data_IF_166560571393
#
_entry.id   IF_166560571393
#
_cell.length_a   1.000
_cell.length_b   1.000
_cell.length_c   1.000
_cell.angle_alpha   90.00
_cell.angle_beta   90.00
_cell.angle_gamma   90.00
#
_symmetry.space_group_name_H-M   'P 1'
#
loop_
_entity.id
_entity.type
_entity.pdbx_description
1 polymer ?
#
# COMPACT_ATOMS: atom_id res chain seq x y z
N UNK A 1 -9.42 -15.30 3.98
CA UNK A 1 -9.63 -13.83 4.61
C UNK A 1 -10.63 -13.55 3.28
N UNK A 2 -11.64 -12.67 3.44
CA UNK A 2 -12.16 -11.93 2.46
C UNK A 2 -12.02 -11.17 2.28
N UNK A 3 -10.82 -10.51 0.59
CA UNK A 3 -10.55 -9.54 -0.36
C UNK A 3 -11.42 -8.76 0.40
N UNK A 4 -11.43 -7.98 1.16
CA UNK A 4 -12.30 -6.78 1.25
C UNK A 4 -12.07 -5.78 -0.03
N UNK A 5 -12.45 -5.25 -0.81
CA UNK A 5 -12.08 -4.27 -1.58
C UNK A 5 -11.90 -2.73 -0.60
N UNK A 6 -11.05 -2.09 -0.24
CA UNK A 6 -10.85 -0.53 0.40
C UNK A 6 -11.61 0.31 -0.98
N UNK A 7 -12.08 1.22 -0.72
CA UNK A 7 -12.12 2.74 -1.36
C UNK A 7 -10.61 3.39 -1.28
N UNK A 8 -10.30 3.82 -2.30
CA UNK A 8 -9.60 5.24 -3.06
C UNK A 8 -9.46 6.00 -1.22
N UNK A 9 -10.60 6.47 -0.39
CA UNK A 9 -10.75 6.78 0.05
C UNK A 9 -10.49 6.71 2.05
N UNK A 10 -10.65 5.10 1.59
CA UNK A 10 -10.63 4.32 2.78
C UNK A 10 -8.60 4.21 2.84
N UNK A 11 -8.22 3.42 2.08
CA UNK A 11 -6.74 3.93 2.06
C UNK A 11 -6.00 5.35 2.55
N UNK A 12 -6.31 6.16 1.61
CA UNK A 12 -6.27 7.09 1.98
C UNK A 12 -6.42 7.96 3.38
N UNK A 13 -7.57 7.30 3.87
CA UNK A 13 -7.86 7.75 5.83
C UNK A 13 -6.49 6.58 6.16
N UNK A 14 -6.40 5.35 6.25
CA UNK A 14 -5.38 4.59 6.55
C UNK A 14 -4.16 5.18 6.72
N UNK A 15 -3.82 5.97 5.50
CA UNK A 15 -1.94 6.16 5.07
C UNK A 15 -2.26 7.52 6.08
N UNK A 16 -3.41 8.24 6.09
CA UNK A 16 -3.06 9.67 7.19
C UNK A 16 -2.99 8.96 8.09
N UNK A 17 -4.02 8.15 8.72
CA UNK A 17 -3.61 7.97 10.61
C UNK A 17 -2.54 7.09 10.91
N UNK A 18 -1.89 6.04 9.64
CA UNK A 18 -0.01 6.11 9.88
C UNK A 18 0.68 6.60 9.64
N UNK A 19 0.32 8.04 9.22
CA UNK A 19 1.28 9.21 9.29
C UNK A 19 1.26 10.26 10.58
N UNK A 20 0.56 9.96 11.80
CA UNK A 20 -0.11 10.15 12.96
C UNK A 20 -0.85 11.79 12.30
N UNK A 21 -1.69 11.80 13.28
CA UNK A 21 -2.88 12.68 13.08
C UNK A 21 -2.48 13.73 13.90
N UNK A 22 -1.39 15.15 12.89
CA UNK A 22 -0.75 16.23 13.59
C UNK A 22 -1.84 17.34 14.57
N UNK A 23 -3.16 16.73 14.15
CA UNK A 23 -4.18 18.22 15.05
C UNK A 23 -5.04 17.39 16.13
N UNK A 24 -5.60 18.10 16.69
CA UNK A 24 -6.21 17.38 18.30
C UNK A 24 -7.61 16.74 17.43
N UNK A 25 -8.16 16.72 16.24
CA UNK A 25 -9.38 16.23 15.10
C UNK A 25 -8.96 15.74 13.79
N UNK A 26 -9.35 14.40 13.78
CA UNK A 26 -9.08 13.57 12.30
C UNK A 26 -9.60 14.57 11.31
N UNK A 27 -9.17 14.40 10.09
CA UNK A 27 -9.70 15.11 8.73
C UNK A 27 -11.01 14.50 8.42
N UNK A 28 -11.84 15.18 7.53
CA UNK A 28 -12.91 14.24 7.20
C UNK A 28 -12.85 13.24 6.81
N UNK A 29 -11.93 13.34 5.96
CA UNK A 29 -11.76 11.60 5.31
C UNK A 29 -11.42 10.38 6.68
N UNK A 30 -10.76 10.30 7.75
CA UNK A 30 -10.38 9.84 8.20
C UNK A 30 -11.85 9.63 9.31
N UNK A 31 -12.39 10.76 9.11
CA UNK A 31 -13.58 10.61 10.52
C UNK A 31 -14.78 9.69 9.66
N UNK A 32 -14.71 10.20 8.14
CA UNK A 32 -15.88 9.68 7.22
C UNK A 32 -15.73 7.78 7.48
N UNK A 33 -14.67 7.24 7.18
CA UNK A 33 -13.87 6.13 7.07
C UNK A 33 -14.04 5.13 8.19
N UNK A 34 -13.77 5.95 9.46
CA UNK A 34 -12.93 5.20 10.60
C UNK A 34 -14.20 4.15 11.49
N UNK A 35 -15.61 4.69 11.61
CA UNK A 35 -16.40 3.32 11.50
C UNK A 35 -16.02 2.16 10.96
N UNK A 36 -16.30 2.02 9.67
CA UNK A 36 -15.90 0.94 8.58
C UNK A 36 -14.67 0.79 8.73
N UNK A 37 -13.51 1.19 8.90
CA UNK A 37 -12.36 0.62 9.05
C UNK A 37 -11.72 -0.11 10.16
N UNK A 38 -12.42 0.57 11.53
CA UNK A 38 -12.44 -0.03 12.95
C UNK A 38 -13.39 -1.55 12.68
N UNK A 39 -14.62 -1.78 12.09
CA UNK A 39 -15.15 -2.84 12.28
C UNK A 39 -14.44 -3.62 11.03
N UNK A 40 -13.55 -3.32 10.30
CA UNK A 40 -12.50 -4.32 9.44
C UNK A 40 -11.21 -5.10 10.29
N UNK A 41 -10.75 -4.31 11.39
CA UNK A 41 -9.85 -4.30 12.11
C UNK A 41 -8.58 -3.65 11.98
N UNK A 42 -8.71 -2.67 10.92
CA UNK A 42 -7.41 -1.60 10.05
C UNK A 42 -7.17 -0.05 10.89
N UNK A 43 -8.08 -0.02 12.18
CA UNK A 43 -7.99 0.57 12.84
C UNK A 43 -8.46 0.30 14.42
N UNK A 44 -7.27 0.78 15.46
CA UNK A 44 -7.85 0.91 16.53
C UNK A 44 -7.60 2.10 17.69
N UNK A 45 -7.71 2.62 18.51
CA UNK A 45 -7.91 3.39 19.79
C UNK A 45 -6.75 3.11 20.42
N UNK A 46 -5.13 3.54 20.21
CA UNK A 46 -4.50 3.38 20.93
C UNK A 46 -4.81 3.51 22.64
N UNK A 47 -3.80 3.23 23.32
CA UNK A 47 -3.91 3.61 24.77
C UNK A 47 -3.66 5.17 25.67
N UNK A 48 -3.28 5.86 24.46
CA UNK A 48 -3.44 7.30 24.51
C UNK A 48 -4.56 8.00 24.32
N UNK A 49 -5.58 7.06 23.83
CA UNK A 49 -7.03 7.51 23.04
C UNK A 49 -6.74 8.24 21.71
N UNK A 50 -5.55 7.87 20.97
CA UNK A 50 -5.60 8.30 19.67
C UNK A 50 -5.80 7.02 18.37
N UNK A 51 -6.31 7.73 17.22
CA UNK A 51 -6.68 6.85 16.51
C UNK A 51 -5.14 6.27 15.50
N UNK A 52 -5.22 4.75 15.82
CA UNK A 52 -3.96 4.38 15.05
C UNK A 52 -4.27 3.31 14.38
N UNK A 53 -3.22 3.29 12.99
CA UNK A 53 -3.36 1.80 12.26
C UNK A 53 -3.01 0.71 12.87
N UNK A 54 -3.89 -0.82 12.63
CA UNK A 54 -3.40 -2.28 13.31
C UNK A 54 -2.21 -2.80 12.53
N UNK A 55 -1.27 -3.97 12.77
CA UNK A 55 -0.89 -4.45 11.98
C UNK A 55 -1.07 -4.97 10.72
N UNK A 56 -2.26 -5.49 10.83
CA UNK A 56 -3.49 -6.10 9.63
C UNK A 56 -3.53 -4.61 8.42
N UNK A 57 -3.26 -3.60 8.76
CA UNK A 57 -3.47 -1.95 8.00
C UNK A 57 -2.30 -2.45 7.15
N UNK A 58 -1.29 -2.20 8.24
CA UNK A 58 0.53 -1.90 7.94
C UNK A 58 0.34 -3.01 6.76
N UNK A 59 0.34 -3.86 6.42
CA UNK A 59 0.67 -5.26 5.44
C UNK A 59 0.14 -5.17 4.72
N UNK A 60 -1.79 -4.26 4.66
CA UNK A 60 -2.20 -4.32 3.65
C UNK A 60 -2.08 -2.68 2.98
N UNK A 61 -1.51 -1.95 3.65
CA UNK A 61 -1.11 -0.97 2.89
C UNK A 61 0.93 -1.34 2.61
N UNK A 62 1.60 -1.71 2.79
CA UNK A 62 2.31 -2.62 2.19
C UNK A 62 2.12 -3.12 1.46
N UNK A 63 1.46 -4.05 0.95
CA UNK A 63 0.51 -5.06 -0.26
C UNK A 63 0.64 -3.72 -1.66
N UNK A 64 -0.43 -2.61 -0.87
CA UNK A 64 -0.93 -1.62 -1.77
C UNK A 64 0.14 -0.53 -2.23
N UNK A 65 1.45 -0.61 -1.67
CA UNK A 65 2.44 0.16 -2.26
C UNK A 65 3.26 -1.07 -2.96
N UNK A 66 3.33 -2.15 -2.46
CA UNK A 66 4.32 -3.06 -4.10
C UNK A 66 3.52 -2.86 -5.17
N UNK A 67 2.13 -3.01 -5.09
CA UNK A 67 1.37 -2.95 -6.21
C UNK A 67 1.55 -1.30 -7.03
N UNK A 68 1.19 -0.71 -6.40
CA UNK A 68 1.33 0.73 -6.79
C UNK A 68 2.73 1.08 -7.78
N UNK A 69 4.13 0.82 -6.86
CA UNK A 69 5.56 0.40 -7.24
C UNK A 69 6.01 -0.25 -8.30
N UNK A 70 4.95 -1.49 -8.72
CA UNK A 70 5.48 -2.63 -9.43
C UNK A 70 4.50 -2.08 -10.85
N UNK A 71 3.15 -1.64 -10.86
CA UNK A 71 2.70 -1.05 -11.96
C UNK A 71 3.49 0.19 -12.22
N UNK A 72 3.88 1.28 -11.63
CA UNK A 72 4.87 2.64 -11.94
C UNK A 72 6.28 2.30 -12.24
N UNK A 73 6.64 0.63 -11.90
CA UNK A 73 8.14 0.68 -13.03
C UNK A 73 7.41 -0.33 -14.05
N UNK A 74 6.70 -0.60 -14.28
CA UNK A 74 5.77 -1.44 -15.85
C UNK A 74 5.72 -0.14 -16.61
N UNK A 75 5.74 1.01 -16.20
CA UNK A 75 5.54 2.55 -17.39
C UNK A 75 6.48 3.29 -17.19
N UNK A 76 7.42 3.26 -15.98
CA UNK A 76 9.09 3.99 -16.09
C UNK A 76 9.90 3.32 -14.91
N UNK A 77 11.00 2.43 -15.79
CA UNK A 77 11.74 1.72 -15.63
C UNK A 77 12.43 2.76 -14.53
N UNK A 78 12.62 3.82 -14.31
CA UNK A 78 13.18 4.78 -13.68
C UNK A 78 12.41 5.02 -12.15
N UNK A 79 11.21 4.64 -11.91
CA UNK A 79 10.31 4.96 -10.96
C UNK A 79 11.41 4.82 -9.49
N UNK A 80 11.58 5.28 -8.40
CA UNK A 80 12.22 5.42 -7.65
C UNK A 80 11.13 4.62 -6.49
N UNK A 81 11.54 3.52 -6.54
CA UNK A 81 10.64 2.91 -4.96
C UNK A 81 11.33 3.31 -3.84
N UNK A 82 10.23 2.85 -2.79
CA UNK A 82 10.95 2.72 -1.08
C UNK A 82 11.53 1.83 -1.04
N UNK A 83 12.46 1.85 -0.40
CA UNK A 83 13.67 0.79 -0.18
C UNK A 83 12.99 -0.39 0.41
N UNK A 84 12.24 -0.69 1.01
CA UNK A 84 11.45 -1.98 1.59
C UNK A 84 10.40 -2.39 0.63
N UNK A 85 10.10 -2.07 0.02
CA UNK A 85 9.19 -2.18 -1.58
C UNK A 85 9.86 -2.89 -2.55
N UNK A 86 11.30 -2.32 -3.13
CA UNK A 86 12.01 -2.79 -3.89
C UNK A 86 13.17 -4.01 -3.56
N UNK A 87 13.28 -3.80 -1.98
CA UNK A 87 13.56 -5.63 -1.47
C UNK A 87 12.68 -6.71 -1.70
N UNK A 88 11.41 -5.96 -1.37
CA UNK A 88 10.46 -7.47 -1.20
C UNK A 88 10.04 -7.72 -2.51
N UNK A 89 10.07 -6.68 -3.97
CA UNK A 89 9.29 -6.94 -4.76
C UNK A 89 10.76 -7.69 -5.43
N UNK A 90 12.02 -7.24 -5.59
CA UNK A 90 13.37 -8.08 -5.93
C UNK A 90 13.19 -9.90 -5.02
N UNK A 91 13.34 -9.58 -4.26
CA UNK A 91 13.25 -10.76 -3.59
C UNK A 91 12.06 -11.94 -3.79
N UNK A 92 11.15 -11.31 -4.63
CA UNK A 92 9.70 -11.82 -5.28
C UNK A 92 9.86 -12.61 -6.58
N UNK A 93 11.63 -11.93 -7.10
CA UNK A 93 11.24 -11.69 -8.63
C UNK A 93 10.82 -10.80 -9.65
N UNK A 94 9.68 -10.05 -9.26
CA UNK A 94 8.77 -9.31 -10.14
C UNK A 94 9.62 -8.17 -10.36
N UNK A 95 10.90 -7.97 -10.00
CA UNK A 95 11.80 -6.82 -10.76
C UNK A 95 13.20 -7.06 -10.39
N UNK A 96 13.78 -6.55 -11.82
CA UNK A 96 14.82 -7.03 -12.13
C UNK A 96 16.03 -5.59 -11.59
N UNK A 97 17.22 -5.64 -10.95
CA UNK A 97 17.84 -4.18 -10.97
C UNK A 97 18.15 -4.00 -12.82
N UNK A 98 18.57 -2.94 -12.83
CA UNK A 98 18.93 -2.68 -14.73
C UNK A 98 20.45 -3.03 -15.14
N UNK A 99 20.86 -3.43 -15.98
CA UNK A 99 22.41 -3.44 -16.00
C UNK A 99 23.13 -2.10 -16.60
N UNK A 100 22.37 -0.98 -16.76
CA UNK A 100 23.09 0.35 -17.18
C UNK A 100 23.12 1.05 -16.34
N UNK A 101 22.47 1.15 -15.72
CA UNK A 101 21.41 2.33 -14.13
C UNK A 101 21.40 2.44 -13.39
N UNK A 102 20.64 3.38 -12.58
CA UNK A 102 19.76 3.32 -12.01
C UNK A 102 18.48 2.84 -12.54
N UNK A 103 17.44 2.38 -11.23
CA UNK A 103 15.87 1.60 -11.65
C UNK A 103 16.14 0.20 -11.74
N UNK A 104 15.15 -0.34 -11.52
CA UNK A 104 15.00 -1.69 -12.32
C UNK A 104 13.39 -1.61 -13.01
N UNK A 105 13.73 -2.69 -14.09
CA UNK A 105 12.91 -3.35 -14.89
C UNK A 105 12.20 -4.25 -14.55
N UNK A 106 10.83 -4.47 -15.24
CA UNK A 106 9.62 -5.49 -14.60
C UNK A 106 10.39 -6.75 -15.11
N UNK A 107 10.37 -8.11 -13.72
CA UNK A 107 10.42 -9.42 -14.94
C UNK A 107 8.89 -10.22 -15.66
N UNK A 108 9.17 -11.30 -16.07
CA UNK A 108 7.88 -11.82 -16.85
C UNK A 108 7.08 -12.31 -15.36
N UNK A 109 7.39 -12.52 -14.73
CA UNK A 109 6.64 -12.68 -13.54
C UNK A 109 6.02 -11.20 -12.69
N UNK A 110 6.88 -10.24 -13.18
CA UNK A 110 6.11 -9.16 -12.65
C UNK A 110 4.96 -8.71 -13.15
N UNK A 111 5.07 -8.58 -14.41
CA UNK A 111 4.40 -8.96 -15.40
C UNK A 111 2.72 -9.25 -15.55
N UNK A 112 3.18 -10.84 -15.46
CA UNK A 112 2.14 -12.14 -15.20
C UNK A 112 1.33 -11.52 -13.95
N UNK A 113 2.30 -10.89 -13.08
CA UNK A 113 1.17 -10.83 -11.53
C UNK A 113 0.23 -9.35 -11.81
N UNK A 114 1.03 -8.72 -12.57
CA UNK A 114 -0.38 -7.01 -12.68
C UNK A 114 -1.33 -7.39 -13.48
N UNK A 115 -1.00 -8.22 -14.26
CA UNK A 115 -2.11 -9.17 -14.93
C UNK A 115 -3.23 -9.69 -14.29
N UNK A 116 -3.02 -10.71 -13.24
CA UNK A 116 -3.92 -11.20 -12.26
C UNK A 116 -4.47 -10.37 -11.28
N UNK A 117 -3.54 -8.97 -10.26
CA UNK A 117 -3.78 -7.76 -9.98
C UNK A 117 -5.45 -7.13 -10.92
N UNK A 118 -4.72 -6.83 -12.35
CA UNK A 118 -5.68 -6.30 -12.92
C UNK A 118 -6.91 -7.10 -13.04
N UNK A 119 -7.18 -8.07 -13.15
CA UNK A 119 -8.27 -9.34 -13.25
C UNK A 119 -8.69 -9.26 -12.08
N UNK A 120 -8.28 -9.15 -11.13
CA UNK A 120 -8.92 -9.28 -9.80
C UNK A 120 -9.54 -8.05 -9.32
N UNK A 121 -8.96 -6.61 -10.20
CA UNK A 121 -9.77 -5.27 -10.14
C UNK A 121 -9.00 -4.93 -8.78
N UNK A 122 -7.91 -5.36 -8.20
CA UNK A 122 -7.25 -4.52 -7.69
C UNK A 122 -6.23 -3.41 -7.57
#
# INVERSE_FOLDING_TARGET
>A
MKNEKLTTDEYDALEQVARGIKTERPSACVARNAKRLSGLKLLSYARDGRLSITEKAQQLLFLRRCIMGLRAVAVDPLTKLDSDVAYFLGKKAHIVARAEGEGHDISDKGRDSLADIDTLGL
#
